data_IF_550984173163
#
_entry.id   IF_550984173163
#
_cell.length_a   1.000
_cell.length_b   1.000
_cell.length_c   1.000
_cell.angle_alpha   90.00
_cell.angle_beta   90.00
_cell.angle_gamma   90.00
#
_symmetry.space_group_name_H-M   'P 1'
#
loop_
_entity.id
_entity.type
_entity.pdbx_description
1 polymer ?
#
# COMPACT_ATOMS: atom_id res chain seq x y z
N UNK A 1 -11.77 3.74 -4.51
CA UNK A 1 -12.05 2.82 -5.37
C UNK A 1 -11.77 3.68 -6.73
N UNK A 2 -11.33 3.22 -8.19
CA UNK A 2 -10.92 4.28 -8.78
C UNK A 2 -11.44 3.09 -10.28
N UNK A 3 -12.19 4.43 -10.67
CA UNK A 3 -13.22 3.34 -11.87
C UNK A 3 -12.71 3.86 -13.41
N UNK A 4 -13.19 3.48 -14.59
CA UNK A 4 -13.07 3.76 -15.54
C UNK A 4 -13.41 5.27 -16.10
N UNK A 5 -14.14 5.50 -15.55
CA UNK A 5 -14.46 7.49 -15.43
C UNK A 5 -13.59 8.10 -15.11
N UNK A 6 -12.65 7.65 -13.72
CA UNK A 6 -11.98 8.28 -13.14
C UNK A 6 -10.00 9.41 -14.14
N UNK A 7 -10.64 10.48 -13.59
CA UNK A 7 -8.74 10.89 -13.73
C UNK A 7 -7.61 10.03 -13.04
N UNK A 8 -7.43 9.42 -13.76
CA UNK A 8 -6.12 8.13 -12.67
C UNK A 8 -5.07 9.09 -12.63
N UNK A 9 -4.74 10.14 -12.81
CA UNK A 9 -3.15 11.23 -12.52
C UNK A 9 -3.95 11.94 -11.59
N UNK A 10 -5.07 12.58 -11.26
CA UNK A 10 -5.60 12.94 -10.59
C UNK A 10 -5.91 12.15 -9.11
N UNK A 11 -6.71 11.23 -9.23
CA UNK A 11 -7.15 9.99 -8.53
C UNK A 11 -5.80 9.64 -8.04
N UNK A 12 -4.79 9.00 -8.52
CA UNK A 12 -3.61 8.50 -7.94
C UNK A 12 -2.82 9.66 -7.12
N UNK A 13 -2.95 10.58 -7.58
CA UNK A 13 -2.07 11.61 -6.88
C UNK A 13 -2.76 12.46 -5.77
N UNK A 14 -3.72 12.14 -5.35
CA UNK A 14 -4.67 12.40 -4.43
C UNK A 14 -4.64 11.34 -3.28
N UNK A 15 -4.69 10.25 -3.45
CA UNK A 15 -4.62 9.01 -2.64
C UNK A 15 -2.80 9.11 -2.26
N UNK A 16 -1.94 9.23 -3.09
CA UNK A 16 -0.38 9.87 -2.44
C UNK A 16 0.13 10.64 -1.32
N UNK A 17 -1.32 11.60 -1.90
CA UNK A 17 -0.45 12.90 -1.02
C UNK A 17 -1.56 12.74 -0.33
N UNK A 18 -2.63 11.78 0.68
CA UNK A 18 -3.62 11.69 1.73
C UNK A 18 -2.61 10.60 2.22
N UNK A 19 -2.23 9.14 1.74
CA UNK A 19 -1.90 8.72 2.42
C UNK A 19 -0.51 8.65 2.89
N UNK A 20 0.42 9.32 2.62
CA UNK A 20 2.21 10.11 2.61
C UNK A 20 2.30 10.96 3.64
N UNK A 21 0.83 11.65 3.94
CA UNK A 21 0.17 12.58 5.12
C UNK A 21 0.90 12.39 6.49
N UNK A 22 2.00 12.80 6.91
CA UNK A 22 1.98 12.38 8.30
C UNK A 22 2.71 11.03 8.19
N UNK A 23 2.81 10.47 7.03
CA UNK A 23 3.10 9.13 7.12
C UNK A 23 2.48 7.69 7.38
N UNK A 24 1.01 8.41 6.93
CA UNK A 24 -0.34 7.28 7.39
C UNK A 24 -0.98 7.43 8.20
N UNK A 25 -0.56 8.23 9.77
CA UNK A 25 -1.06 8.25 10.71
C UNK A 25 -2.36 8.66 11.03
N UNK A 26 -2.82 9.78 10.03
CA UNK A 26 -4.67 9.56 10.01
C UNK A 26 -5.05 8.58 9.87
N UNK A 27 -6.53 8.36 10.27
CA UNK A 27 -7.51 7.35 10.37
C UNK A 27 -8.34 6.98 9.34
N UNK A 28 -8.70 8.26 8.36
CA UNK A 28 -9.02 8.59 7.14
C UNK A 28 -8.43 8.35 6.16
N UNK A 29 -7.01 8.34 6.35
CA UNK A 29 -5.76 7.54 5.44
C UNK A 29 -6.70 6.59 4.75
N UNK A 30 -6.33 6.53 3.22
CA UNK A 30 -6.86 5.03 2.77
C UNK A 30 -6.09 3.86 3.26
N UNK A 31 -6.87 2.72 3.16
CA UNK A 31 -5.96 1.57 3.34
C UNK A 31 -6.12 0.28 2.63
N UNK A 32 -6.89 0.66 1.20
CA UNK A 32 -7.00 -0.08 -0.07
C UNK A 32 -6.88 0.97 -1.17
N UNK A 33 -6.56 0.28 -2.03
CA UNK A 33 -7.21 0.86 -3.66
C UNK A 33 -7.74 -0.18 -4.09
N UNK A 34 -9.08 -0.11 -5.04
CA UNK A 34 -9.55 -1.27 -5.40
C UNK A 34 -10.22 -0.17 -6.71
N UNK A 35 -9.36 -0.98 -8.04
CA UNK A 35 -9.58 -0.59 -8.93
C UNK A 35 -10.22 -1.33 -10.20
N UNK A 36 -10.79 -0.90 -11.44
CA UNK A 36 -11.73 -1.86 -12.28
C UNK A 36 -10.31 -2.48 -13.19
N UNK A 37 -10.64 -4.24 -13.00
CA UNK A 37 -9.36 -4.54 -14.45
C UNK A 37 -9.29 -3.83 -15.31
N UNK A 38 -9.66 -3.44 -16.03
CA UNK A 38 -9.81 -2.88 -17.43
C UNK A 38 -8.82 -1.70 -17.56
N UNK A 39 -8.56 -1.15 -16.52
CA UNK A 39 -7.66 0.21 -15.69
C UNK A 39 -6.46 -0.16 -14.96
N UNK A 40 -6.21 -1.73 -14.08
CA UNK A 40 -5.52 -1.46 -13.08
C UNK A 40 -3.50 -1.51 -13.77
N UNK A 41 -3.58 -1.97 -15.23
CA UNK A 41 -2.34 -1.53 -15.50
C UNK A 41 -1.81 0.16 -15.87
N UNK A 42 -3.28 0.87 -16.49
CA UNK A 42 -2.60 2.23 -16.06
C UNK A 42 -2.18 2.66 -14.80
N UNK A 43 -3.30 2.06 -13.79
CA UNK A 43 -3.68 2.78 -12.59
C UNK A 43 -2.05 2.65 -11.81
N UNK A 44 -1.81 1.16 -11.86
CA UNK A 44 -0.26 0.83 -11.36
C UNK A 44 0.95 1.56 -12.04
N UNK A 45 0.68 2.29 -13.27
CA UNK A 45 2.11 2.51 -13.68
C UNK A 45 2.36 4.53 -13.41
N UNK A 46 0.70 4.82 -13.14
CA UNK A 46 0.42 5.87 -12.56
C UNK A 46 1.05 6.40 -10.96
N UNK A 47 0.93 4.95 -10.24
CA UNK A 47 1.32 4.70 -8.85
C UNK A 47 2.71 4.75 -9.13
N UNK A 48 3.93 3.65 -9.68
CA UNK A 48 4.95 3.60 -9.69
C UNK A 48 5.88 4.53 -9.98
N UNK A 49 5.17 5.46 -11.46
CA UNK A 49 5.71 7.15 -11.82
C UNK A 49 5.73 7.97 -10.45
N UNK A 50 4.82 8.26 -9.68
CA UNK A 50 4.47 9.15 -8.60
C UNK A 50 5.36 8.76 -6.93
N UNK A 51 6.07 7.15 -7.22
CA UNK A 51 6.71 7.02 -5.96
C UNK A 51 6.32 5.72 -5.06
N UNK A 52 5.31 4.75 -5.99
CA UNK A 52 4.48 3.80 -5.21
C UNK A 52 5.80 2.80 -5.85
N UNK A 53 5.83 1.84 -5.07
CA UNK A 53 6.38 0.85 -4.81
C UNK A 53 5.83 -0.56 -5.08
N UNK A 54 5.44 -1.38 -5.74
CA UNK A 54 4.52 -2.60 -5.97
C UNK A 54 5.70 -3.48 -5.37
N UNK A 55 5.30 -3.93 -4.39
CA UNK A 55 5.74 -5.72 -3.27
C UNK A 55 5.78 -6.89 -4.29
N UNK A 56 6.74 -7.85 -4.30
CA UNK A 56 6.89 -8.88 -5.17
C UNK A 56 6.98 -9.83 -4.47
N UNK A 57 6.48 -11.18 -4.61
CA UNK A 57 7.30 -12.40 -4.00
C UNK A 57 7.11 -12.39 -2.92
N UNK A 58 8.40 -12.49 -1.73
CA UNK A 58 8.10 -12.96 -0.80
C UNK A 58 8.40 -11.34 0.19
N UNK A 59 8.65 -10.09 -0.48
CA UNK A 59 8.25 -9.12 -0.12
C UNK A 59 6.96 -8.91 0.78
N UNK A 60 5.80 -9.14 0.40
CA UNK A 60 4.86 -9.14 0.96
C UNK A 60 4.36 -9.61 2.12
N UNK A 61 5.07 -10.87 2.56
CA UNK A 61 4.84 -11.78 3.94
C UNK A 61 5.61 -11.26 4.70
N UNK A 62 7.09 -10.69 4.25
CA UNK A 62 7.98 -10.17 5.05
C UNK A 62 7.51 -8.70 5.97
N UNK A 63 6.64 -8.11 4.96
CA UNK A 63 6.41 -6.69 5.09
C UNK A 63 4.76 -6.80 6.31
N UNK A 64 4.06 -7.35 5.97
CA UNK A 64 2.82 -8.40 6.34
C UNK A 64 3.01 -8.75 8.10
N UNK A 65 3.84 -9.76 8.29
CA UNK A 65 4.30 -10.08 9.31
C UNK A 65 4.90 -9.29 10.14
N UNK A 66 6.03 -7.59 9.62
CA UNK A 66 6.42 -6.96 10.49
C UNK A 66 5.17 -5.90 10.77
N UNK A 67 4.31 -5.49 10.31
CA UNK A 67 3.26 -4.62 10.21
C UNK A 67 2.28 -5.29 11.17
N UNK A 68 1.74 -6.52 11.23
CA UNK A 68 0.86 -6.88 11.60
C UNK A 68 1.60 -8.21 12.30
N UNK A 69 1.34 -8.76 14.11
CA UNK A 69 1.57 -9.67 14.53
C UNK A 69 0.60 -10.38 14.08
N UNK A 70 0.67 -11.87 14.48
CA UNK A 70 -0.56 -13.10 14.43
C UNK A 70 -1.24 -13.11 15.11
N UNK A 71 -1.60 -12.27 15.95
CA UNK A 71 -2.49 -12.37 16.16
C UNK A 71 -3.60 -10.87 16.14
N UNK A 72 -3.37 -10.01 14.90
CA UNK A 72 -3.79 -8.90 14.22
C UNK A 72 -3.68 -7.19 14.85
N UNK A 73 -2.78 -7.54 15.84
CA UNK A 73 -2.16 -6.79 16.49
C UNK A 73 -1.22 -5.80 15.69
N UNK A 74 -0.99 -4.23 15.56
CA UNK A 74 -0.62 -3.63 14.66
C UNK A 74 0.73 -3.62 16.10
N UNK A 75 1.51 -3.54 14.85
CA UNK A 75 3.30 -3.19 15.40
C UNK A 75 3.68 -1.91 15.73
N UNK A 76 3.58 -1.05 17.12
CA UNK A 76 4.09 0.27 17.09
C UNK A 76 5.30 0.64 16.27
N UNK A 77 6.39 -0.50 15.79
CA UNK A 77 7.67 -0.10 14.77
C UNK A 77 7.55 0.68 13.43
N UNK A 78 6.19 -0.05 13.48
CA UNK A 78 5.80 -0.17 12.01
C UNK A 78 5.00 1.16 11.91
N UNK A 79 3.93 2.03 12.84
CA UNK A 79 3.49 3.24 12.73
C UNK A 79 4.08 4.37 12.73
N UNK A 80 3.46 4.82 11.75
CA UNK A 80 4.01 6.50 11.13
C UNK A 80 4.91 6.57 10.69
N UNK A 81 6.18 5.19 10.06
CA UNK A 81 7.58 5.33 10.00
C UNK A 81 7.27 5.40 8.10
N UNK A 82 8.40 5.72 7.62
CA UNK A 82 8.35 6.16 5.94
C UNK A 82 8.41 5.18 5.26
N UNK A 83 7.95 4.52 4.10
CA UNK A 83 8.11 4.14 3.42
C UNK A 83 9.31 3.13 3.34
N UNK A 84 10.45 3.91 3.03
CA UNK A 84 11.86 2.81 2.63
C UNK A 84 12.37 2.35 3.67
N UNK A 85 11.88 3.42 5.82
CA UNK A 85 12.15 2.65 6.11
C UNK A 85 11.50 1.49 7.31
N UNK A 86 10.53 1.46 6.56
CA UNK A 86 9.24 0.34 6.85
C UNK A 86 10.27 -1.10 5.75
N UNK A 87 10.29 -0.71 4.85
CA UNK A 87 10.97 -1.53 3.74
C UNK A 87 12.13 -2.48 4.65
N UNK A 88 12.91 -1.50 5.02
CA UNK A 88 14.51 -1.98 5.47
C UNK A 88 14.02 -2.55 7.70
N UNK A 89 13.19 -1.97 8.13
CA UNK A 89 12.75 -2.89 9.12
C UNK A 89 12.04 -4.27 9.13
N UNK A 90 11.62 -4.44 8.10
CA UNK A 90 11.25 -5.69 7.76
C UNK A 90 11.63 -6.44 6.66
N UNK A 91 12.82 -6.14 6.59
CA UNK A 91 14.20 -6.86 5.61
C UNK A 91 13.65 -6.85 4.34
N UNK A 92 13.32 -5.64 3.86
CA UNK A 92 13.01 -5.43 1.85
C UNK A 92 13.84 -4.93 1.50
N UNK A 93 15.11 -5.39 0.68
CA UNK A 93 16.34 -5.19 0.07
C UNK A 93 16.60 -4.20 -1.10
N UNK A 94 15.19 -4.56 -1.53
CA UNK A 94 15.36 -4.08 -3.14
C UNK A 94 14.23 -2.77 -3.27
N UNK A 95 13.73 -2.43 -2.13
CA UNK A 95 13.28 -1.53 -2.00
C UNK A 95 13.68 0.27 -2.24
N UNK A 96 13.70 0.89 -2.93
CA UNK A 96 14.48 2.42 -3.45
C UNK A 96 14.45 3.62 -2.13
N UNK A 97 15.45 4.26 -1.98
CA UNK A 97 14.99 4.91 -0.84
C UNK A 97 14.11 6.21 -1.20
N UNK A 98 14.05 6.63 -2.30
CA UNK A 98 12.86 7.20 -2.90
C UNK A 98 11.34 6.66 -2.86
N UNK A 99 11.21 5.66 -1.94
CA UNK A 99 9.36 5.13 -2.69
C UNK A 99 9.12 5.68 -1.16
N UNK A 100 7.87 6.47 -1.73
CA UNK A 100 6.93 7.05 -0.80
C UNK A 100 6.00 6.48 -0.10
N UNK A 101 5.53 4.81 -0.90
CA UNK A 101 4.17 4.42 -0.56
C UNK A 101 4.24 2.92 -0.87
N UNK A 102 4.35 2.01 -0.14
CA UNK A 102 4.26 0.48 -0.50
C UNK A 102 2.64 0.08 -0.62
N UNK A 103 2.97 -0.53 -2.39
CA UNK A 103 1.31 -1.13 -2.79
C UNK A 103 1.38 -2.53 -2.44
N UNK A 104 0.47 -3.50 -1.98
CA UNK A 104 0.53 -4.86 -2.02
C UNK A 104 -0.33 -5.29 -2.98
N UNK A 105 -0.13 -5.78 -3.80
CA UNK A 105 -1.48 -6.72 -4.33
C UNK A 105 -1.63 -7.14 -3.77
N UNK A 106 -3.14 -8.00 -3.98
CA UNK A 106 -4.07 -8.42 -2.84
C UNK A 106 -4.84 -9.17 -3.75
N UNK A 107 -5.51 -10.58 -3.42
CA UNK A 107 -6.43 -11.28 -3.87
C UNK A 107 -8.14 -11.41 -3.30
N UNK A 108 -7.50 -11.15 -1.66
CA UNK A 108 -8.77 -11.24 -1.03
C UNK A 108 -8.19 -10.49 0.58
N UNK A 109 -9.63 -10.70 1.25
CA UNK A 109 -9.72 -9.73 2.27
C UNK A 109 -9.73 -10.68 3.72
N UNK A 110 -8.58 -10.82 4.98
CA UNK A 110 -9.07 -11.43 6.39
C UNK A 110 -8.16 -11.48 6.77
N UNK A 111 -8.00 -11.98 7.88
CA UNK A 111 -7.30 -12.52 8.87
C UNK A 111 -5.74 -12.83 8.81
N UNK A 112 -5.64 -13.91 7.48
CA UNK A 112 -4.73 -14.83 7.27
C UNK A 112 -3.92 -13.42 6.36
N UNK A 113 -4.53 -12.61 5.65
CA UNK A 113 -4.09 -11.39 4.81
C UNK A 113 -3.81 -10.31 5.50
N UNK A 114 -2.72 -9.91 5.93
CA UNK A 114 -2.43 -8.70 7.23
C UNK A 114 -2.58 -7.71 6.42
N UNK A 115 -2.24 -7.41 4.91
CA UNK A 115 -1.92 -6.24 4.60
C UNK A 115 -3.11 -5.74 4.54
N UNK A 116 -4.10 -6.47 4.22
CA UNK A 116 -5.57 -6.11 4.34
C UNK A 116 -6.50 -5.46 5.63
N UNK A 117 -5.27 -5.08 6.32
CA UNK A 117 -6.50 -4.95 7.62
C UNK A 117 -5.87 -3.28 7.63
N UNK A 118 -6.41 -2.60 8.63
CA UNK A 118 -5.46 -1.00 9.14
C UNK A 118 -4.10 -1.36 9.32
N UNK A 119 -3.11 -0.24 8.89
CA UNK A 119 -1.84 0.01 8.65
C UNK A 119 -0.90 1.11 9.60
N UNK A 120 -1.76 2.25 9.63
CA UNK A 120 -0.98 3.14 10.29
C UNK A 120 0.15 3.42 9.56
N UNK A 121 0.35 3.47 8.07
CA UNK A 121 1.99 3.60 7.88
C UNK A 121 1.68 3.69 6.25
N UNK A 122 2.54 4.11 5.53
CA UNK A 122 2.43 4.24 3.88
C UNK A 122 2.59 3.15 3.29
N UNK A 123 1.48 1.74 3.46
CA UNK A 123 1.06 1.08 2.76
C UNK A 123 -0.17 0.80 2.59
N UNK A 124 -0.50 0.49 1.29
CA UNK A 124 -1.91 0.36 0.97
C UNK A 124 -2.11 -1.03 0.20
N UNK A 125 -3.02 -1.55 0.27
CA UNK A 125 -3.74 -2.72 -0.26
C UNK A 125 -3.85 -2.42 -1.96
N UNK A 126 -3.85 -3.37 -2.92
CA UNK A 126 -3.84 -2.97 -4.34
C UNK A 126 -4.51 -3.97 -4.68
N UNK A 127 -6.09 -3.70 -5.07
CA UNK A 127 -6.86 -4.80 -5.83
C UNK A 127 -7.11 -4.48 -7.24
N UNK A 128 -7.42 -5.59 -7.88
CA UNK A 128 -8.37 -5.21 -9.21
C UNK A 128 -9.43 -6.27 -9.40
N UNK A 129 -10.60 -5.43 -9.75
CA UNK A 129 -12.01 -6.71 -10.02
C UNK A 129 -12.21 -5.67 -11.07
N UNK A 130 -12.82 -6.95 -11.04
CA UNK A 130 -14.42 -7.37 -12.61
C UNK A 130 -15.76 -6.75 -12.12
N UNK A 131 -15.54 -5.58 -12.63
CA UNK A 131 -17.42 -4.81 -12.72
C UNK A 131 -18.42 -5.52 -13.13
#
# INVERSE_FOLDING_TARGET
IIDEKADIATAVNSIILSKTFDNGMICASEQAVICCESIAPTVREEFQKRGGYFLQGDEYKKLGDFILTDKGVLNPAAVGQPAAKLAKLAGLENVPSSTLLLMAPLSRVGPEEKLSHEKLCPCLGFFSEKT
#
